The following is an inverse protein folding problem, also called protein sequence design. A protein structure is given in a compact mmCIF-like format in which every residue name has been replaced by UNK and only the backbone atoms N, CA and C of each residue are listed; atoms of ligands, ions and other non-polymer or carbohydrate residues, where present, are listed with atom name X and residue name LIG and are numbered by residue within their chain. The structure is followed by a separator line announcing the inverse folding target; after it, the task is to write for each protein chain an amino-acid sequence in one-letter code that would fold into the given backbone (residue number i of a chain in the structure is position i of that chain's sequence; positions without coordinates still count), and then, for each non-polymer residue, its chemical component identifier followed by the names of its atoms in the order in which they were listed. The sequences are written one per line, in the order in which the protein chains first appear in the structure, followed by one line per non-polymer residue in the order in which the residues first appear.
data_IF_411222140171
#
_entry.id   IF_411222140171
#
_cell.length_a   1.000
_cell.length_b   1.000
_cell.length_c   1.000
_cell.angle_alpha   90.00
_cell.angle_beta   90.00
_cell.angle_gamma   90.00
#
_symmetry.space_group_name_H-M   'P 1'
#
loop_
_entity.id
_entity.type
_entity.pdbx_description
1 polymer ?
#
# COMPACT_ATOMS: atom_id res chain seq x y z
N UNK A 1 9.89 17.26 -23.24
CA UNK A 1 10.42 16.44 -22.34
C UNK A 1 8.77 16.24 -21.07
N UNK A 2 8.73 14.87 -21.07
CA UNK A 2 7.63 14.69 -19.76
C UNK A 2 7.92 14.89 -18.52
N UNK A 3 7.26 16.14 -17.97
CA UNK A 3 7.87 16.10 -16.38
C UNK A 3 6.66 15.55 -16.01
N UNK A 4 6.89 14.22 -15.21
CA UNK A 4 6.39 13.58 -14.09
C UNK A 4 7.11 13.77 -12.70
N UNK A 5 6.44 13.97 -11.52
CA UNK A 5 6.32 13.51 -10.56
C UNK A 5 7.23 12.30 -9.84
N UNK A 6 8.03 12.10 -10.28
CA UNK A 6 8.79 10.87 -9.90
C UNK A 6 9.43 11.38 -8.26
N UNK A 7 8.94 10.23 -7.27
CA UNK A 7 8.94 10.05 -5.96
C UNK A 7 10.31 8.83 -5.63
N UNK A 8 11.78 9.65 -4.99
CA UNK A 8 12.17 8.41 -4.49
C UNK A 8 11.90 7.48 -3.59
N UNK A 9 12.53 6.28 -3.82
CA UNK A 9 12.82 5.16 -2.49
C UNK A 9 13.46 5.76 -1.35
N UNK A 10 12.72 6.27 -0.06
CA UNK A 10 13.39 6.46 1.04
C UNK A 10 13.99 5.22 1.98
N UNK A 11 14.83 5.28 2.40
CA UNK A 11 15.44 4.55 3.65
C UNK A 11 14.38 5.04 4.77
N UNK A 12 13.96 4.02 5.91
CA UNK A 12 13.34 4.65 7.14
C UNK A 12 14.40 4.74 7.76
N UNK A 13 15.63 4.34 8.11
CA UNK A 13 17.00 4.92 9.11
C UNK A 13 17.60 6.32 9.18
N UNK A 14 17.02 6.69 7.71
CA UNK A 14 17.87 7.96 7.58
C UNK A 14 16.61 9.04 7.14
N UNK A 15 15.12 8.34 7.05
CA UNK A 15 14.06 9.77 6.51
C UNK A 15 13.76 10.42 8.66
N UNK A 16 13.56 11.59 7.69
CA UNK A 16 13.72 13.20 9.20
C UNK A 16 12.57 13.13 9.44
N UNK A 17 11.33 12.36 8.68
CA UNK A 17 9.61 13.06 9.14
C UNK A 17 9.37 14.11 8.17
N UNK A 18 10.15 14.13 7.04
CA UNK A 18 9.45 15.14 6.19
C UNK A 18 10.00 14.97 4.44
N UNK A 19 8.75 15.21 3.79
CA UNK A 19 8.44 15.28 2.25
C UNK A 19 8.48 16.58 1.52
N UNK A 20 8.97 16.55 0.57
CA UNK A 20 9.05 17.67 -0.44
C UNK A 20 8.07 17.65 -1.39
N UNK A 21 7.71 19.25 -2.13
CA UNK A 21 6.35 19.16 -2.97
C UNK A 21 6.02 18.41 -3.89
N UNK A 22 6.70 17.36 -4.19
CA UNK A 22 6.40 16.25 -5.50
C UNK A 22 5.45 15.18 -4.48
N UNK A 23 6.08 14.90 -3.77
CA UNK A 23 5.45 13.82 -3.14
C UNK A 23 3.74 14.10 -3.06
N UNK A 24 3.35 15.37 -2.62
CA UNK A 24 1.34 15.75 -3.02
C UNK A 24 1.54 16.12 -4.40
N UNK A 25 2.02 16.13 -5.08
CA UNK A 25 1.78 16.06 -6.65
C UNK A 25 1.91 14.61 -6.94
N UNK A 26 2.88 13.81 -6.47
CA UNK A 26 2.41 12.67 -7.21
C UNK A 26 1.50 11.64 -6.27
N UNK A 27 0.67 11.90 -5.14
CA UNK A 27 -0.33 11.56 -4.90
C UNK A 27 -1.91 12.00 -5.05
N UNK A 28 -1.67 13.35 -5.76
CA UNK A 28 -3.29 14.03 -6.23
C UNK A 28 -3.05 12.91 -7.77
N UNK A 29 -2.04 12.41 -8.83
CA UNK A 29 -1.76 11.83 -9.95
C UNK A 29 -2.81 10.70 -9.63
N UNK A 30 -2.39 9.96 -8.39
CA UNK A 30 -2.24 8.69 -7.98
C UNK A 30 -3.90 8.72 -7.69
N UNK A 31 -4.39 9.28 -7.00
CA UNK A 31 -5.95 9.58 -6.06
C UNK A 31 -7.00 9.76 -7.35
N UNK A 32 -6.41 10.83 -8.80
CA UNK A 32 -7.26 10.83 -10.02
C UNK A 32 -7.54 9.49 -10.40
N UNK A 33 -6.58 9.06 -10.79
CA UNK A 33 -6.45 7.71 -11.34
C UNK A 33 -7.04 6.34 -10.63
N UNK A 34 -7.18 6.28 -9.94
CA UNK A 34 -7.54 5.57 -8.82
C UNK A 34 -8.58 5.83 -8.05
N UNK A 35 -9.48 6.80 -8.50
CA UNK A 35 -10.74 7.12 -8.00
C UNK A 35 -11.86 6.23 -8.05
N UNK A 36 -12.52 5.97 -6.60
CA UNK A 36 -13.41 4.80 -6.75
C UNK A 36 -12.83 3.60 -7.31
N UNK A 37 -11.86 3.13 -7.28
CA UNK A 37 -11.22 1.80 -7.74
C UNK A 37 -10.95 0.71 -6.62
N UNK A 38 -10.56 -0.22 -6.49
CA UNK A 38 -10.36 -1.25 -5.85
C UNK A 38 -9.27 -0.84 -4.77
N UNK A 39 -7.97 -0.74 -5.62
CA UNK A 39 -7.22 -0.01 -4.45
C UNK A 39 -7.37 1.26 -3.58
N UNK A 40 -7.94 2.01 -4.47
CA UNK A 40 -8.23 3.74 -3.53
C UNK A 40 -9.52 3.19 -2.13
N UNK A 41 -10.36 2.06 -2.62
CA UNK A 41 -11.46 1.58 -0.75
C UNK A 41 -10.42 0.42 -0.52
N UNK A 42 -9.59 -0.37 -1.03
CA UNK A 42 -8.37 -1.15 0.00
C UNK A 42 -7.90 -0.11 1.11
N UNK A 43 -7.14 0.69 0.79
CA UNK A 43 -6.21 1.66 1.47
C UNK A 43 -7.21 2.84 1.72
N UNK A 44 -8.22 2.76 1.87
CA UNK A 44 -9.04 4.11 1.98
C UNK A 44 -8.55 5.51 1.82
N UNK A 45 -8.14 5.83 -0.06
CA UNK A 45 -7.47 6.58 -0.14
C UNK A 45 -8.56 7.73 -0.20
N UNK A 46 -7.36 9.43 0.54
CA UNK A 46 -8.66 10.54 0.40
C UNK A 46 -8.11 11.09 -0.83
N UNK A 47 -9.81 11.34 -1.78
CA UNK A 47 -9.94 11.78 -2.84
C UNK A 47 -8.71 12.78 -3.62
N UNK A 48 -9.05 13.22 -4.41
CA UNK A 48 -7.84 14.08 -5.60
C UNK A 48 -8.41 15.52 -4.57
N UNK A 49 -8.96 16.10 -4.20
CA UNK A 49 -9.10 17.23 -3.63
C UNK A 49 -8.96 17.44 -3.08
N UNK A 50 -8.49 16.22 -1.58
CA UNK A 50 -7.86 16.70 0.03
C UNK A 50 -6.83 17.41 0.27
N UNK A 51 -7.07 18.26 1.23
CA UNK A 51 -6.35 19.50 1.47
C UNK A 51 -4.98 18.94 1.17
N UNK A 52 -4.18 18.18 2.47
CA UNK A 52 -3.00 17.08 1.94
C UNK A 52 -2.19 17.16 1.00
N UNK A 53 -2.66 17.23 -0.38
CA UNK A 53 -2.59 17.30 -1.70
C UNK A 53 -2.31 18.67 -2.76
N UNK A 54 -3.02 19.61 -2.06
CA UNK A 54 -2.65 20.37 -2.51
C UNK A 54 -1.32 21.00 -2.48
N UNK A 55 -0.66 21.87 -3.77
CA UNK A 55 0.46 22.40 -3.79
C UNK A 55 0.04 23.43 -2.83
N UNK A 56 1.47 24.18 -2.10
CA UNK A 56 1.09 25.45 -1.16
C UNK A 56 1.85 26.70 -2.52
N UNK A 57 0.33 27.40 -2.34
CA UNK A 57 0.33 28.31 -3.11
C UNK A 57 1.79 29.35 -3.10
N UNK A 58 2.12 30.00 -4.47
CA UNK A 58 3.29 31.14 -4.83
C UNK A 58 3.50 31.88 -3.51
N UNK A 59 2.07 32.41 -3.10
CA UNK A 59 2.35 33.45 -2.37
C UNK A 59 2.54 33.10 -0.76
N UNK A 60 2.11 31.76 -0.50
CA UNK A 60 2.71 31.37 0.97
C UNK A 60 4.04 31.41 1.30
N UNK A 61 4.42 31.79 2.63
CA UNK A 61 6.05 31.41 2.86
C UNK A 61 6.54 29.62 3.20
N UNK A 62 7.25 29.18 1.99
CA UNK A 62 7.32 27.77 2.21
C UNK A 62 8.59 27.49 3.43
N UNK A 63 8.26 26.75 4.19
CA UNK A 63 9.33 25.68 5.05
C UNK A 63 9.83 25.67 4.04
N UNK A 64 11.40 25.53 4.14
CA UNK A 64 12.59 24.80 3.56
C UNK A 64 13.27 23.97 4.07
N UNK A 65 13.97 23.13 3.53
CA UNK A 65 14.82 22.05 4.73
C UNK A 65 16.02 21.73 2.88
N UNK A 66 17.29 21.72 3.77
CA UNK A 66 18.22 21.50 2.44
C UNK A 66 18.22 22.00 1.67
N UNK A 67 17.97 23.01 0.92
CA UNK A 67 17.62 24.28 0.23
C UNK A 67 15.95 23.94 -0.50
N UNK A 68 15.18 23.10 -0.04
CA UNK A 68 14.10 22.47 -0.98
C UNK A 68 12.24 22.75 -0.18
N UNK A 69 11.47 22.91 -0.63
CA UNK A 69 10.11 23.42 -0.41
C UNK A 69 9.75 21.63 0.27
N UNK A 70 9.51 21.64 1.66
CA UNK A 70 8.77 20.64 2.73
C UNK A 70 6.98 20.31 2.13
N UNK A 71 6.86 19.33 2.39
CA UNK A 71 4.82 19.35 2.55
C UNK A 71 4.50 18.96 3.84
N UNK A 72 4.34 19.74 4.25
CA UNK A 72 4.10 19.34 6.15
C UNK A 72 2.72 18.82 5.96
N UNK A 73 1.67 19.27 5.12
CA UNK A 73 0.33 18.68 5.21
C UNK A 73 0.16 17.09 4.68
N UNK A 74 1.10 17.25 3.85
CA UNK A 74 1.29 15.95 3.06
C UNK A 74 1.93 14.28 4.25
N UNK A 75 2.77 14.87 5.17
CA UNK A 75 3.39 14.19 6.14
C UNK A 75 2.42 14.38 7.74
N UNK A 76 1.24 15.45 7.73
CA UNK A 76 0.79 15.28 8.56
C UNK A 76 -0.04 13.89 7.91
N UNK A 77 -0.69 14.09 7.20
CA UNK A 77 -1.62 12.52 6.24
C UNK A 77 -0.63 11.57 6.28
N UNK A 78 0.38 11.32 6.23
CA UNK A 78 1.17 10.02 6.39
C UNK A 78 1.10 9.76 7.93
N UNK A 79 1.44 10.40 8.58
CA UNK A 79 1.60 9.97 9.86
C UNK A 79 0.48 9.56 10.61
N UNK A 80 -0.47 10.76 10.06
CA UNK A 80 -2.34 10.22 10.66
C UNK A 80 -2.26 8.34 10.56
N UNK A 81 -2.08 8.16 8.84
CA UNK A 81 -2.60 7.11 8.56
C UNK A 81 -1.84 5.89 9.09
N UNK A 82 -0.53 6.26 9.60
CA UNK A 82 0.74 5.41 9.96
C UNK A 82 0.29 4.94 11.75
N UNK A 83 -0.88 5.76 11.98
CA UNK A 83 -1.19 5.27 13.51
C UNK A 83 -1.88 3.45 12.98
N UNK A 84 -2.20 3.29 12.52
CA UNK A 84 -2.23 1.60 12.00
C UNK A 84 -1.80 0.85 12.27
N UNK A 85 -0.44 0.94 11.92
CA UNK A 85 0.87 0.08 12.36
C UNK A 85 1.18 0.20 13.57
N UNK A 86 0.23 0.79 14.33
CA UNK A 86 0.19 1.14 16.09
C UNK A 86 0.87 2.68 16.27
N UNK A 87 0.66 3.06 17.68
CA UNK A 87 1.33 3.81 18.39
C UNK A 87 2.15 3.84 19.69
N UNK A 88 2.06 2.24 20.36
CA UNK A 88 2.99 2.19 21.01
C UNK A 88 4.53 1.40 21.11
N UNK A 89 4.90 1.57 20.05
CA UNK A 89 6.43 0.83 19.72
C UNK A 89 7.20 2.26 19.91
N UNK A 90 8.97 1.82 20.84
CA UNK A 90 9.94 2.84 20.91
C UNK A 90 10.56 2.98 19.94
N UNK A 91 10.71 2.15 18.60
CA UNK A 91 11.34 1.85 17.62
C UNK A 91 11.06 3.46 16.34
N UNK A 92 12.17 4.13 16.31
CA UNK A 92 12.06 5.28 15.50
C UNK A 92 11.95 4.35 14.03
N UNK A 93 13.17 3.87 13.78
CA UNK A 93 12.83 3.33 12.23
C UNK A 93 11.45 2.38 12.13
N UNK A 94 10.89 1.76 12.94
CA UNK A 94 9.58 1.17 12.37
C UNK A 94 8.15 2.27 12.52
N UNK A 95 8.43 3.05 13.05
CA UNK A 95 7.91 4.20 12.79
C UNK A 95 7.94 4.81 11.62
N UNK A 96 8.93 5.72 11.07
CA UNK A 96 9.51 6.37 10.23
C UNK A 96 8.81 4.97 8.46
N UNK A 97 9.24 3.71 9.03
CA UNK A 97 9.02 2.91 7.83
C UNK A 97 7.24 2.90 7.26
N UNK A 98 6.59 3.17 8.77
CA UNK A 98 5.14 3.45 8.41
C UNK A 98 4.59 4.15 8.04
N UNK A 99 5.29 5.49 8.62
CA UNK A 99 5.17 6.64 7.70
C UNK A 99 5.33 6.57 5.83
N UNK A 100 6.46 6.30 5.71
CA UNK A 100 6.80 6.06 3.94
C UNK A 100 6.43 5.17 3.83
N UNK A 101 5.74 3.79 4.18
CA UNK A 101 4.85 3.03 4.01
C UNK A 101 3.17 3.60 3.00
N UNK A 102 3.18 4.52 4.02
CA UNK A 102 1.78 5.20 3.60
C UNK A 102 2.36 6.44 2.68
N UNK A 103 3.39 7.21 2.28
CA UNK A 103 3.55 7.82 1.34
C UNK A 103 3.48 7.16 -0.01
N UNK A 104 4.27 6.06 0.21
CA UNK A 104 4.26 4.98 -1.05
C UNK A 104 2.72 4.47 -1.32
N UNK A 105 1.90 4.02 -0.53
CA UNK A 105 0.25 3.91 -0.74
C UNK A 105 0.03 4.88 -1.42
N UNK A 106 -0.33 6.45 -0.81
CA UNK A 106 -1.21 7.51 -1.37
C UNK A 106 -0.05 7.57 -2.94
N UNK A 107 0.88 7.89 -3.27
CA UNK A 107 1.94 7.54 -4.10
C UNK A 107 1.69 6.56 -5.51
N UNK A 108 1.24 5.71 -4.57
CA UNK A 108 1.26 4.32 -5.64
C UNK A 108 2.94 3.87 -6.01
N UNK A 109 3.62 4.72 -5.50
CA UNK A 109 5.10 4.74 -5.72
C UNK A 109 5.46 4.71 -7.26
N UNK A 110 4.95 5.83 -7.75
CA UNK A 110 5.49 5.64 -9.46
C UNK A 110 5.02 4.92 -10.09
N UNK A 111 3.71 3.91 -9.79
CA UNK A 111 3.01 3.01 -10.70
C UNK A 111 1.94 3.80 -11.34
N UNK A 112 0.98 4.25 -10.87
CA UNK A 112 0.53 5.23 -10.84
C UNK A 112 0.80 6.55 -12.07
N UNK A 113 1.65 7.27 -11.53
CA UNK A 113 2.29 8.18 -12.25
C UNK A 113 2.94 7.88 -13.69
N UNK A 114 3.39 6.54 -13.88
CA UNK A 114 4.06 6.03 -14.98
C UNK A 114 2.97 5.96 -15.80
N UNK A 115 2.26 4.80 -15.75
CA UNK A 115 1.09 4.99 -15.96
C UNK A 115 -0.03 5.86 -16.96
N UNK A 116 -0.21 6.97 -15.66
CA UNK A 116 -0.73 7.48 -16.51
C UNK A 116 -0.54 8.68 -16.88
N UNK A 117 1.19 9.18 -16.89
CA UNK A 117 1.56 9.80 -17.67
C UNK A 117 2.67 9.51 -18.83
N UNK A 118 2.18 7.75 -19.07
CA UNK A 118 2.55 7.35 -19.78
C UNK A 118 1.56 6.66 -21.24
N UNK A 119 0.47 7.43 -20.72
CA UNK A 119 -1.08 6.18 -21.48
C UNK A 119 -0.58 4.91 -21.97
N UNK A 120 -0.91 4.62 -20.77
CA UNK A 120 -0.54 2.89 -20.64
C UNK A 120 -1.65 2.18 -20.15
N UNK A 121 -2.63 2.86 -19.62
CA UNK A 121 -4.07 2.17 -19.22
C UNK A 121 -4.38 1.07 -20.10
N UNK A 122 -4.90 1.19 -20.99
CA UNK A 122 -5.61 0.48 -22.23
C UNK A 122 -4.76 -0.63 -22.33
N UNK A 123 -2.84 -0.33 -22.44
CA UNK A 123 -2.21 -1.74 -22.76
C UNK A 123 -2.08 -1.95 -21.70
N UNK A 124 -1.97 -1.84 -20.49
CA UNK A 124 -1.98 -2.36 -19.23
C UNK A 124 -3.20 -3.37 -18.92
N UNK A 125 -4.40 -2.78 -19.08
CA UNK A 125 -5.82 -3.52 -18.88
C UNK A 125 -5.85 -4.60 -19.23
N UNK A 126 -5.30 -4.85 -20.28
CA UNK A 126 -5.24 -6.04 -21.30
C UNK A 126 -4.74 -7.29 -20.64
N UNK A 127 -3.56 -6.81 -20.05
CA UNK A 127 -2.72 -7.60 -19.16
C UNK A 127 -2.84 -7.82 -17.80
N UNK A 128 -4.00 -6.84 -17.04
CA UNK A 128 -3.41 -6.97 -15.41
C UNK A 128 -4.47 -7.61 -15.10
N UNK A 129 -5.03 -8.96 -15.21
CA UNK A 129 -5.46 -10.23 -14.90
C UNK A 129 -4.28 -10.71 -14.42
N UNK A 130 -3.27 -10.89 -15.75
CA UNK A 130 -2.50 -12.16 -15.29
C UNK A 130 -1.08 -10.97 -14.76
N UNK A 131 -0.98 -9.91 -14.78
CA UNK A 131 -0.03 -9.32 -13.55
C UNK A 131 -0.62 -9.04 -11.89
N UNK A 132 -1.94 -9.39 -11.44
CA UNK A 132 -2.15 -9.21 -10.53
C UNK A 132 -2.62 -10.81 -10.03
N UNK A 133 -2.21 -11.58 -10.96
CA UNK A 133 -2.33 -13.03 -10.16
C UNK A 133 -0.73 -13.70 -9.94
N UNK A 134 0.03 -12.66 -10.82
CA UNK A 134 1.24 -12.92 -11.01
C UNK A 134 1.97 -12.30 -9.44
N UNK A 135 1.52 -11.48 -9.25
CA UNK A 135 2.09 -10.64 -7.87
C UNK A 135 1.42 -11.36 -6.74
N UNK A 136 0.09 -11.75 -6.58
CA UNK A 136 -0.70 -12.56 -5.85
C UNK A 136 0.43 -14.19 -5.50
N UNK A 137 0.54 -14.34 -6.34
CA UNK A 137 1.03 -15.90 -6.40
C UNK A 137 2.27 -16.13 -5.95
N UNK A 138 3.45 -14.82 -6.24
CA UNK A 138 4.34 -14.47 -5.95
C UNK A 138 4.28 -14.76 -4.15
N UNK A 139 3.34 -13.92 -3.57
CA UNK A 139 2.84 -14.08 -2.15
C UNK A 139 3.11 -15.05 -1.85
N UNK A 140 2.25 -15.60 -1.79
CA UNK A 140 1.37 -16.97 -1.71
C UNK A 140 2.77 -18.29 -1.73
N UNK A 141 3.95 -18.09 -2.45
CA UNK A 141 4.95 -19.26 -2.66
C UNK A 141 6.05 -18.67 -1.49
N UNK A 142 6.49 -17.41 -1.32
CA UNK A 142 7.09 -17.03 -0.87
C UNK A 142 6.85 -16.89 0.51
N UNK A 143 5.52 -16.84 1.47
CA UNK A 143 5.00 -16.25 2.70
C UNK A 143 4.69 -18.53 3.13
N UNK A 144 4.04 -19.25 2.16
CA UNK A 144 4.27 -20.29 2.31
C UNK A 144 5.49 -21.39 2.36
N UNK A 145 6.81 -20.70 2.50
CA UNK A 145 7.41 -21.48 2.36
C UNK A 145 8.00 -21.59 3.78
N UNK A 146 8.93 -22.51 4.38
CA UNK A 146 9.65 -22.61 6.37
C UNK A 146 10.03 -21.43 6.22
N UNK A 147 9.66 -20.90 7.20
CA UNK A 147 9.75 -19.57 7.86
C UNK A 147 11.25 -19.35 8.46
N UNK A 148 12.03 -18.33 7.94
CA UNK A 148 13.55 -18.06 7.81
C UNK A 148 13.45 -18.08 9.42
N UNK A 149 15.04 -18.58 9.81
CA UNK A 149 15.36 -18.59 11.18
C UNK A 149 15.48 -17.26 11.30
N UNK A 150 16.07 -16.56 10.74
CA UNK A 150 16.19 -14.79 11.59
C UNK A 150 15.11 -14.38 11.45
N UNK A 151 14.32 -13.38 12.51
CA UNK A 151 13.49 -12.64 12.58
C UNK A 151 13.70 -11.40 11.31
N UNK A 152 15.05 -10.58 10.91
CA UNK A 152 15.32 -9.65 10.25
C UNK A 152 14.28 -10.59 8.68
N UNK A 153 14.41 -11.45 8.28
CA UNK A 153 14.29 -12.12 7.33
C UNK A 153 12.86 -12.30 6.99
N UNK A 154 12.34 -12.95 8.01
CA UNK A 154 10.73 -12.43 7.80
C UNK A 154 9.75 -11.32 8.16
N UNK A 155 10.41 -10.59 8.41
CA UNK A 155 10.27 -8.96 8.39
C UNK A 155 10.56 -8.35 7.13
N UNK A 156 11.59 -8.52 6.89
CA UNK A 156 11.60 -8.65 4.99
C UNK A 156 10.57 -8.97 4.34
N UNK A 157 10.09 -10.48 4.39
CA UNK A 157 9.44 -11.11 3.74
C UNK A 157 7.94 -10.16 3.70
N UNK A 158 7.43 -9.89 5.26
CA UNK A 158 6.22 -8.83 5.35
C UNK A 158 6.40 -7.90 4.62
N UNK A 159 7.39 -7.23 4.94
CA UNK A 159 7.09 -6.36 3.75
C UNK A 159 7.20 -5.75 2.34
N UNK A 160 7.94 -7.15 1.57
CA UNK A 160 8.16 -7.36 0.40
C UNK A 160 6.60 -8.12 -0.11
N UNK A 161 5.66 -8.66 0.80
CA UNK A 161 4.44 -8.92 0.79
C UNK A 161 3.09 -8.09 0.72
N UNK A 162 3.55 -6.99 1.33
CA UNK A 162 2.60 -5.87 1.50
C UNK A 162 3.32 -4.97 0.08
N UNK A 163 4.03 -4.88 -0.37
CA UNK A 163 4.66 -4.62 -1.64
C UNK A 163 3.98 -5.08 -2.87
N UNK A 164 3.96 -6.42 -2.79
CA UNK A 164 3.38 -7.07 -3.99
C UNK A 164 1.56 -7.02 -3.72
N UNK A 165 1.45 -6.98 -2.75
CA UNK A 165 -0.08 -7.06 -2.60
C UNK A 165 -0.46 -5.24 -3.13
N UNK A 166 0.20 -4.70 -2.67
CA UNK A 166 0.30 -3.02 -3.32
C UNK A 166 -0.09 -3.20 -4.93
N UNK A 167 0.90 -3.88 -5.38
CA UNK A 167 0.96 -3.84 -7.41
C UNK A 167 -0.20 -5.05 -7.80
N UNK A 168 -0.46 -5.69 -6.78
CA UNK A 168 -1.72 -6.60 -7.45
C UNK A 168 -3.20 -5.95 -7.36
N UNK A 169 -3.47 -5.28 -6.40
CA UNK A 169 -4.54 -4.37 -6.15
C UNK A 169 -4.95 -3.19 -7.06
N UNK A 170 -3.34 -2.31 -7.51
CA UNK A 170 -3.23 -1.46 -8.69
C UNK A 170 -3.50 -2.09 -9.97
N UNK A 171 -3.64 -3.73 -9.96
CA UNK A 171 -3.84 -3.93 -11.54
C UNK A 171 -5.15 -4.85 -11.18
N UNK A 172 -5.56 -4.90 -10.37
CA UNK A 172 -6.74 -5.28 -9.69
C UNK A 172 -7.97 -4.18 -10.31
N UNK A 173 -7.39 -2.92 -10.15
CA UNK A 173 -7.97 -1.82 -10.50
C UNK A 173 -8.38 -1.14 -11.59
N UNK A 174 -7.27 -2.06 -12.62
CA UNK A 174 -7.23 -1.72 -14.07
C UNK A 174 -8.19 -2.83 -14.16
N UNK A 175 -8.75 -3.51 -13.98
CA UNK A 175 -9.74 -4.74 -14.42
C UNK A 175 -11.22 -4.24 -14.18
N UNK A 176 -12.43 -5.33 -14.80
CA UNK A 176 -13.43 -5.39 -15.14
C UNK A 176 -13.60 -6.30 -13.60
N UNK A 177 -15.25 -6.24 -13.14
CA UNK A 177 -15.43 -6.83 -11.90
C UNK A 177 -15.03 -8.10 -12.26
N UNK A 178 -15.40 -8.86 -13.14
CA UNK A 178 -15.47 -10.21 -13.26
C UNK A 178 -14.17 -10.91 -13.10
N UNK A 179 -13.03 -10.39 -13.91
CA UNK A 179 -11.91 -10.56 -13.67
C UNK A 179 -10.94 -10.22 -12.42
N UNK A 180 -11.55 -8.95 -11.69
CA UNK A 180 -10.78 -9.09 -10.47
C UNK A 180 -11.41 -9.86 -9.40
N UNK A 181 -12.62 -10.69 -9.58
CA UNK A 181 -13.52 -11.49 -8.89
C UNK A 181 -12.61 -12.92 -8.95
N UNK A 182 -12.85 -13.04 -10.30
CA UNK A 182 -12.02 -14.40 -10.75
C UNK A 182 -10.30 -14.60 -10.24
N UNK A 183 -9.65 -13.42 -10.30
CA UNK A 183 -7.88 -13.24 -9.94
C UNK A 183 -8.40 -13.33 -8.27
N UNK A 184 -8.75 -12.93 -7.75
CA UNK A 184 -9.29 -13.09 -6.22
C UNK A 184 -9.70 -14.22 -5.38
N UNK A 185 -10.62 -15.23 -6.12
CA UNK A 185 -11.00 -16.73 -6.25
C UNK A 185 -9.90 -17.17 -5.95
N UNK A 186 -9.13 -17.24 -7.78
CA UNK A 186 -7.75 -17.76 -7.63
C UNK A 186 -6.76 -17.77 -6.37
N UNK A 187 -6.39 -16.58 -6.04
CA UNK A 187 -5.63 -16.49 -4.70
C UNK A 187 -6.33 -16.97 -3.61
N UNK A 188 -7.51 -17.09 -3.18
CA UNK A 188 -8.61 -18.12 -1.73
C UNK A 188 -7.72 -19.34 -2.28
N UNK A 189 -8.04 -19.75 -3.69
CA UNK A 189 -7.63 -21.23 -3.95
C UNK A 189 -6.13 -22.06 -3.53
N UNK A 190 -5.37 -20.57 -4.18
CA UNK A 190 -4.04 -20.97 -4.31
C UNK A 190 -3.44 -20.49 -2.51
N UNK A 191 -3.96 -20.19 -1.48
CA UNK A 191 -3.78 -19.98 -0.57
C UNK A 191 -4.55 -21.26 0.59
N UNK A 192 -5.58 -21.88 0.33
CA UNK A 192 -6.16 -22.91 0.72
C UNK A 192 -5.23 -24.29 0.35
N UNK A 193 -4.64 -24.19 -1.22
CA UNK A 193 -4.14 -25.32 -1.37
C UNK A 193 -2.88 -25.66 -0.32
N UNK A 194 -2.43 -24.67 0.15
CA UNK A 194 -0.71 -24.98 1.47
C UNK A 194 -1.03 -25.58 2.51
N UNK A 195 -0.28 -25.80 3.46
CA UNK A 195 -0.03 -25.95 4.63
C UNK A 195 -1.29 -25.48 5.45
N UNK A 196 -1.97 -25.92 6.27
CA UNK A 196 -3.59 -25.54 7.07
C UNK A 196 -3.38 -24.51 7.98
N UNK A 197 -1.86 -24.66 8.55
CA UNK A 197 -1.47 -24.17 9.65
C UNK A 197 -1.03 -22.60 9.34
N UNK A 198 -0.52 -22.67 7.77
CA UNK A 198 -0.48 -20.93 7.39
C UNK A 198 -1.22 -20.65 6.72
N UNK A 199 -2.49 -21.34 6.13
CA UNK A 199 -3.20 -20.86 5.27
C UNK A 199 -4.32 -20.25 6.17
N UNK A 200 -4.52 -20.69 7.31
CA UNK A 200 -5.40 -19.93 8.67
C UNK A 200 -4.71 -18.54 9.08
N UNK A 201 -2.91 -18.71 9.24
CA UNK A 201 -2.81 -17.24 9.56
C UNK A 201 -2.70 -16.44 8.27
N UNK A 202 -2.57 -16.46 7.13
CA UNK A 202 -2.99 -15.70 6.01
C UNK A 202 -4.25 -15.73 5.99
N UNK A 203 -5.38 -16.77 5.72
CA UNK A 203 -6.56 -16.38 5.80
C UNK A 203 -7.16 -14.64 5.72
N UNK A 204 -6.53 -13.90 6.84
CA UNK A 204 -7.01 -12.44 6.90
C UNK A 204 -6.64 -11.74 5.79
N UNK A 205 -5.68 -11.53 4.91
CA UNK A 205 -5.54 -11.00 3.97
C UNK A 205 -5.87 -10.99 2.73
N UNK A 206 -6.62 -12.25 2.41
CA UNK A 206 -7.46 -13.06 1.66
C UNK A 206 -8.99 -12.29 1.97
N UNK A 207 -9.41 -12.56 3.05
CA UNK A 207 -10.55 -11.86 3.94
C UNK A 207 -10.46 -10.68 3.46
N UNK A 208 -9.29 -9.96 3.59
CA UNK A 208 -9.57 -8.52 3.36
C UNK A 208 -9.54 -7.77 2.14
N UNK A 209 -9.47 -8.22 0.94
CA UNK A 209 -9.26 -8.09 -0.37
C UNK A 209 -10.63 -8.68 -0.91
N UNK A 210 -11.53 -9.51 -0.38
CA UNK A 210 -12.80 -9.96 -0.27
C UNK A 210 -13.87 -8.90 0.13
N UNK A 211 -13.17 -8.81 1.00
CA UNK A 211 -14.70 -7.71 2.16
C UNK A 211 -14.25 -6.31 0.83
N UNK A 212 -13.62 -5.69 0.65
CA UNK A 212 -13.41 -4.57 -0.65
C UNK A 212 -14.05 -4.89 -2.00
N UNK A 213 -14.17 -5.95 -2.66
CA UNK A 213 -14.84 -6.27 -3.75
C UNK A 213 -16.40 -6.19 -3.38
N UNK A 214 -16.91 -7.18 -1.64
CA UNK A 214 -17.94 -7.13 -1.93
C UNK A 214 -18.86 -5.82 -1.44
N UNK A 215 -17.79 -4.53 -1.61
CA UNK A 215 -18.26 -3.28 -1.47
C UNK A 215 -18.24 -2.64 0.15
N UNK A 216 -17.92 -3.45 1.11
CA UNK A 216 -17.52 -3.52 2.67
C UNK A 216 -16.02 -2.20 2.88
N UNK A 217 -16.12 -1.94 3.85
CA UNK A 217 -14.77 -1.29 4.37
C UNK A 217 -14.06 -1.72 5.33
N UNK A 218 -12.62 -1.61 5.61
CA UNK A 218 -12.08 -1.42 7.46
C UNK A 218 -12.09 -0.49 8.07
N UNK A 219 -12.25 -1.09 9.35
CA UNK A 219 -11.87 -0.05 10.31
C UNK A 219 -10.61 1.26 10.41
N UNK A 220 -10.42 2.05 11.02
CA UNK A 220 -9.55 2.63 11.76
C UNK A 220 -8.36 1.87 12.14
N UNK A 221 -8.56 0.79 12.47
CA UNK A 221 -7.04 -0.50 12.68
C UNK A 221 -6.95 -1.36 11.39
N UNK A 222 -7.83 -1.16 10.32
CA UNK A 222 -7.63 -2.10 9.43
C UNK A 222 -8.21 -3.21 9.12
N UNK A 223 -9.25 -3.56 10.11
CA UNK A 223 -9.87 -4.66 10.13
C UNK A 223 -11.45 -4.57 9.42
N UNK A 224 -12.03 -5.42 8.61
CA UNK A 224 -12.91 -5.86 8.96
C UNK A 224 -14.21 -6.25 9.47
N UNK A 225 -15.30 -6.05 9.27
CA UNK A 225 -16.27 -6.52 10.64
C UNK A 225 -16.65 -8.21 10.71
N UNK A 226 -16.23 -8.07 12.49
CA UNK A 226 -15.93 -9.55 12.85
C UNK A 226 -14.73 -9.71 12.88
N UNK A 227 -13.93 -9.07 12.36
CA UNK A 227 -12.30 -8.91 13.22
C UNK A 227 -11.42 -10.19 11.64
N UNK A 228 -12.05 -10.73 11.06
CA UNK A 228 -11.76 -11.84 9.94
C UNK A 228 -10.85 -11.24 8.93
N UNK A 229 -11.41 -9.92 8.89
CA UNK A 229 -10.45 -9.46 7.14
C UNK A 229 -9.48 -8.47 8.16
N UNK A 230 -8.13 -8.41 7.36
CA UNK A 230 -7.60 -7.39 8.06
C UNK A 230 -6.22 -7.15 6.69
N UNK A 231 -6.01 -5.66 6.80
CA UNK A 231 -4.99 -5.02 5.88
C UNK A 231 -3.38 -5.42 5.93
N UNK A 232 -3.32 -5.42 4.92
CA UNK A 232 -1.85 -6.00 5.13
C UNK A 232 -1.11 -4.97 4.88
N UNK A 233 -0.28 -4.51 5.92
CA UNK A 233 0.84 -3.27 6.09
C UNK A 233 1.93 -3.70 6.02
N UNK A 234 3.15 -3.58 5.52
CA UNK A 234 3.98 -4.13 5.77
C UNK A 234 5.27 -3.54 7.17
N UNK A 235 4.45 -2.47 7.80
CA UNK A 235 5.56 -1.88 9.02
C UNK A 235 4.17 -2.29 9.81
N UNK A 236 4.69 -2.51 11.15
CA UNK A 236 3.81 -2.26 12.51
C UNK A 236 5.14 -1.99 13.34
N UNK A 237 4.69 -0.86 14.55
CA UNK A 237 5.26 -0.38 15.40
C UNK A 237 4.99 -1.13 17.05
N UNK A 238 4.25 -2.27 16.92
CA UNK A 238 4.16 -3.23 18.09
C UNK A 238 4.47 -4.69 17.53
N UNK A 239 5.08 -5.13 16.67
CA UNK A 239 5.05 -6.25 16.17
C UNK A 239 3.96 -6.66 15.08
N UNK A 240 4.03 -7.04 14.04
CA UNK A 240 3.61 -7.74 12.92
C UNK A 240 2.73 -8.88 13.23
N UNK A 241 1.33 -8.67 13.30
CA UNK A 241 0.32 -9.44 13.40
C UNK A 241 0.78 -10.82 12.98
N UNK A 242 1.19 -11.07 11.41
CA UNK A 242 1.63 -11.95 10.80
C UNK A 242 2.60 -13.13 11.17
N UNK A 243 3.63 -12.55 12.24
CA UNK A 243 4.55 -12.92 12.92
C UNK A 243 4.27 -13.77 14.16
N UNK A 244 3.40 -13.03 14.73
CA UNK A 244 3.42 -14.06 15.84
C UNK A 244 2.48 -15.50 16.00
N UNK A 245 3.18 -16.16 16.80
CA UNK A 245 2.72 -17.56 16.52
C UNK A 245 0.73 -17.89 16.86
N UNK A 246 0.34 -18.62 16.22
CA UNK A 246 -0.80 -19.29 16.39
C UNK A 246 -1.05 -19.14 17.51
#
# INVERSE_FOLDING_TARGET
ALSLPLVEEVAADIFMGTFTSKWPRAAKRAAQLLEGSLYARYYDLPGPDHAAYREASAAAPKRRRWGRAVADDFAALCRERAAEAGTGGRSFVAANGAILEQSQILTTHNLAILVDGLELRERIAGVAPELAARALRWIVARQSQPPASHFKARLQLVKNSAYALRQALFFLSLCDERSAAQVVYGFQADVQARDPAWARRFAPVVAGVQLILEGDRFDERGRGRGGAARRLLGWATDGHWLLRDA
#
